data_IF_173751150231
#
_entry.id   IF_173751150231
#
_cell.length_a   1.000
_cell.length_b   1.000
_cell.length_c   1.000
_cell.angle_alpha   90.00
_cell.angle_beta   90.00
_cell.angle_gamma   90.00
#
_symmetry.space_group_name_H-M   'P 1'
#
loop_
_entity.id
_entity.type
_entity.pdbx_description
1 polymer ?
#
# COMPACT_ATOMS: atom_id res chain seq x y z
N UNK A 1 -18.20 -21.80 15.23
CA UNK A 1 -18.16 -20.18 14.62
C UNK A 1 -17.28 -19.94 13.60
N UNK A 2 -16.91 -19.59 12.80
CA UNK A 2 -16.20 -19.65 11.48
C UNK A 2 -15.86 -17.96 11.30
N UNK A 3 -14.60 -17.97 11.71
CA UNK A 3 -14.18 -15.82 12.16
C UNK A 3 -13.58 -16.03 10.52
N UNK A 4 -14.32 -15.04 9.78
CA UNK A 4 -13.21 -13.90 9.07
C UNK A 4 -12.86 -12.47 9.45
N UNK A 5 -11.65 -12.04 9.05
CA UNK A 5 -11.03 -11.00 9.00
C UNK A 5 -11.38 -10.22 7.62
N UNK A 6 -11.91 -8.68 8.36
CA UNK A 6 -12.25 -8.35 7.06
C UNK A 6 -10.92 -7.09 7.11
N UNK A 7 -10.15 -6.36 6.25
CA UNK A 7 -9.23 -5.17 6.32
C UNK A 7 -9.37 -4.33 5.09
N UNK A 8 -8.90 -2.89 4.72
CA UNK A 8 -9.03 -2.10 3.55
C UNK A 8 -7.88 -1.49 3.71
N UNK A 9 -6.93 -1.72 2.89
CA UNK A 9 -5.16 -1.26 2.44
C UNK A 9 -5.74 -0.19 1.22
N UNK A 10 -4.89 1.04 1.62
CA UNK A 10 -4.62 2.02 0.02
C UNK A 10 -3.11 2.05 0.08
N UNK A 11 -2.90 1.65 -0.81
CA UNK A 11 -1.40 1.72 -1.32
C UNK A 11 -1.42 3.04 -2.17
N UNK A 12 -0.54 3.99 -2.48
CA UNK A 12 -0.10 5.14 -2.60
C UNK A 12 1.21 5.26 -3.73
N UNK A 13 0.71 5.26 -4.72
CA UNK A 13 1.70 5.05 -5.77
C UNK A 13 3.13 5.97 -5.14
N UNK A 14 3.25 6.82 -4.63
CA UNK A 14 4.23 7.81 -4.49
C UNK A 14 4.82 7.37 -3.17
N UNK A 15 4.30 6.18 -2.03
CA UNK A 15 5.08 5.37 -0.54
C UNK A 15 6.13 5.37 -1.04
N UNK A 16 7.26 5.13 -2.15
CA UNK A 16 8.29 4.81 -2.41
C UNK A 16 9.44 6.14 -2.01
N UNK A 17 10.33 5.52 -1.17
CA UNK A 17 11.28 6.40 -1.13
C UNK A 17 12.33 6.51 -2.56
N UNK A 18 12.00 7.69 -2.90
CA UNK A 18 13.27 7.50 -4.53
C UNK A 18 14.68 7.87 -4.17
N UNK A 19 14.90 6.94 -3.96
CA UNK A 19 16.76 7.00 -4.24
C UNK A 19 17.22 7.75 -5.34
N UNK A 20 17.75 8.98 -5.11
CA UNK A 20 18.32 9.79 -6.16
C UNK A 20 19.97 10.36 -5.60
N UNK A 21 20.86 10.61 -7.02
CA UNK A 21 21.82 11.07 -6.48
C UNK A 21 21.45 12.90 -6.57
N UNK A 22 22.51 13.10 -5.68
CA UNK A 22 22.24 14.95 -5.50
C UNK A 22 23.92 15.28 -5.45
N UNK A 23 24.13 16.61 -5.28
CA UNK A 23 25.63 16.99 -5.22
C UNK A 23 25.48 17.23 -3.37
N UNK A 24 26.64 16.88 -3.50
CA UNK A 24 26.87 17.10 -1.68
C UNK A 24 26.47 18.29 -0.64
N UNK A 25 26.17 19.33 -1.72
CA UNK A 25 25.96 20.45 -1.36
C UNK A 25 24.41 21.20 -1.53
N UNK A 26 23.56 20.12 -2.09
CA UNK A 26 22.50 20.48 -2.53
C UNK A 26 22.06 19.48 -0.95
N UNK A 27 20.66 20.81 -0.70
CA UNK A 27 19.96 20.71 0.46
C UNK A 27 18.87 19.61 0.10
N UNK A 28 18.02 18.68 1.22
CA UNK A 28 17.74 18.14 1.07
C UNK A 28 16.46 18.50 1.14
N UNK A 29 15.57 18.74 -0.07
CA UNK A 29 14.56 18.98 -0.09
C UNK A 29 13.00 18.06 -0.06
N UNK A 30 12.49 17.90 1.03
CA UNK A 30 11.50 16.67 1.24
C UNK A 30 10.47 17.24 0.04
N UNK A 31 9.99 15.72 -0.85
CA UNK A 31 9.15 15.79 -1.54
C UNK A 31 7.97 15.88 -1.04
N UNK A 32 6.65 17.03 -1.28
CA UNK A 32 5.78 16.99 -0.95
C UNK A 32 4.69 15.47 -1.66
N UNK A 33 3.99 14.68 -0.39
CA UNK A 33 3.01 13.43 -1.09
C UNK A 33 2.18 14.72 -2.06
N UNK A 34 2.37 14.27 -3.30
CA UNK A 34 1.38 14.68 -4.63
C UNK A 34 -0.15 13.67 -4.30
N UNK A 35 -0.60 14.58 -5.04
CA UNK A 35 -1.95 13.83 -5.58
C UNK A 35 -2.25 12.80 -6.34
N UNK A 36 -0.91 11.43 -6.47
CA UNK A 36 -0.83 10.87 -7.20
C UNK A 36 -2.05 9.57 -7.17
N UNK A 37 -2.01 8.95 -7.83
CA UNK A 37 -2.89 7.37 -8.17
C UNK A 37 -2.89 6.76 -6.78
N UNK A 38 -3.95 6.45 -6.00
CA UNK A 38 -4.23 5.38 -4.85
C UNK A 38 -4.33 4.25 -5.68
N UNK A 39 -4.31 2.78 -4.94
CA UNK A 39 -4.97 2.16 -4.99
C UNK A 39 -5.30 1.24 -3.99
N UNK A 40 -6.73 0.97 -3.46
CA UNK A 40 -7.68 0.73 -2.51
C UNK A 40 -8.03 -0.62 -2.86
N UNK A 41 -7.36 -1.91 -1.81
CA UNK A 41 -7.73 -3.45 -2.38
C UNK A 41 -8.13 -3.42 -0.52
N UNK A 42 -10.14 -4.40 -0.77
CA UNK A 42 -10.31 -4.87 0.28
C UNK A 42 -10.42 -6.01 0.11
N UNK A 43 -9.98 -6.99 1.15
CA UNK A 43 -10.16 -8.45 0.90
C UNK A 43 -10.76 -8.94 2.72
N UNK A 44 -11.18 -10.13 2.66
CA UNK A 44 -11.46 -11.27 3.51
C UNK A 44 -10.79 -12.38 3.71
N UNK A 45 -10.19 -12.51 4.96
CA UNK A 45 -9.61 -13.73 5.69
C UNK A 45 -9.47 -14.70 6.65
N UNK A 46 -9.55 -15.78 6.34
CA UNK A 46 -9.95 -17.14 7.60
C UNK A 46 -8.45 -17.53 7.93
N UNK A 47 -8.07 -18.11 9.33
CA UNK A 47 -6.92 -18.86 9.43
C UNK A 47 -7.21 -20.25 9.06
N UNK A 48 -8.44 -20.45 9.05
CA UNK A 48 -8.89 -22.05 8.78
C UNK A 48 -8.79 -22.13 7.08
N UNK A 49 -8.98 -21.07 5.97
CA UNK A 49 -10.03 -21.57 4.76
C UNK A 49 -9.04 -20.12 3.64
N UNK A 50 -8.18 -19.80 4.84
CA UNK A 50 -7.42 -18.33 3.84
C UNK A 50 -7.67 -17.43 3.20
N UNK A 51 -7.59 -16.94 2.06
CA UNK A 51 -8.44 -15.65 1.46
C UNK A 51 -9.53 -16.31 1.10
N UNK A 52 -10.84 -14.91 1.11
CA UNK A 52 -11.90 -15.29 0.45
C UNK A 52 -11.87 -15.07 -1.26
N UNK A 53 -11.92 -16.31 -1.81
CA UNK A 53 -11.98 -16.27 -3.46
C UNK A 53 -13.48 -16.50 -3.66
N UNK A 54 -13.69 -16.08 -5.05
CA UNK A 54 -14.70 -16.65 -5.69
C UNK A 54 -13.94 -18.08 -6.65
N UNK A 55 -15.09 -19.08 -6.73
CA UNK A 55 -14.53 -20.04 -6.86
C UNK A 55 -14.71 -20.18 -8.46
N UNK A 56 -14.88 -19.19 -9.37
CA UNK A 56 -14.56 -19.37 -11.14
C UNK A 56 -13.27 -18.43 -11.15
#
# INVERSE_FOLDING_TARGET
VIIWYHDESIFYAHDRRHKTWYHKDSPAKPYPKGEGYSFMVADYFSSDFGWLRDPN
#
